data_IF_962733192637
#
_entry.id   IF_962733192637
#
_cell.length_a   1.000
_cell.length_b   1.000
_cell.length_c   1.000
_cell.angle_alpha   90.00
_cell.angle_beta   90.00
_cell.angle_gamma   90.00
#
_symmetry.space_group_name_H-M   'P 1'
#
loop_
_entity.id
_entity.type
_entity.pdbx_description
1 polymer ?
#
# COMPACT_ATOMS: atom_id res chain seq x y z
N UNK A 1 13.16 6.35 -43.54
CA UNK A 1 12.14 4.93 -43.71
C UNK A 1 11.93 4.75 -42.19
N UNK A 2 10.80 5.48 -41.76
CA UNK A 2 10.41 5.47 -39.83
C UNK A 2 9.84 4.26 -40.01
N UNK A 3 9.51 2.86 -39.65
CA UNK A 3 8.90 2.17 -39.07
C UNK A 3 8.29 2.55 -37.89
N UNK A 4 7.09 3.18 -38.25
CA UNK A 4 6.02 3.67 -36.81
C UNK A 4 5.31 2.00 -36.62
N UNK A 5 5.60 0.99 -36.00
CA UNK A 5 5.42 0.38 -35.77
C UNK A 5 4.00 0.84 -34.99
N UNK A 6 3.18 0.65 -35.84
CA UNK A 6 1.54 1.08 -35.61
C UNK A 6 1.05 -0.49 -34.48
N UNK A 7 0.85 0.22 -33.39
CA UNK A 7 0.63 -0.26 -32.46
C UNK A 7 -0.95 -0.94 -32.76
N UNK A 8 -1.32 -1.69 -33.12
CA UNK A 8 -2.97 -2.57 -33.55
C UNK A 8 -2.93 -3.01 -31.97
N UNK A 9 -4.20 -2.44 -31.57
CA UNK A 9 -5.05 -2.82 -30.54
C UNK A 9 -5.22 -4.35 -30.76
N UNK A 10 -4.84 -5.25 -30.24
CA UNK A 10 -4.84 -6.64 -30.21
C UNK A 10 -6.49 -7.01 -29.91
N UNK A 11 -7.45 -7.29 -30.55
CA UNK A 11 -8.51 -7.81 -30.45
C UNK A 11 -9.56 -7.75 -29.29
N UNK A 12 -10.19 -6.85 -29.02
CA UNK A 12 -11.13 -7.06 -27.71
C UNK A 12 -10.64 -8.18 -26.54
N UNK A 13 -9.83 -7.66 -25.94
CA UNK A 13 -9.47 -8.64 -24.39
C UNK A 13 -11.24 -8.46 -23.64
N UNK A 14 -11.14 -10.02 -23.41
CA UNK A 14 -12.27 -9.67 -22.38
C UNK A 14 -11.66 -9.60 -21.02
N UNK A 15 -10.81 -8.72 -20.78
CA UNK A 15 -10.65 -7.66 -19.94
C UNK A 15 -11.54 -6.85 -19.60
N UNK A 16 -12.19 -6.48 -18.40
CA UNK A 16 -13.06 -5.45 -18.15
C UNK A 16 -12.11 -3.67 -18.10
N UNK A 17 -12.56 -3.13 -18.76
CA UNK A 17 -11.79 -1.68 -18.01
C UNK A 17 -12.44 -1.28 -17.50
N UNK A 18 -11.41 0.09 -16.46
CA UNK A 18 -12.78 1.16 -15.80
C UNK A 18 -13.64 1.66 -16.79
N UNK A 19 -14.96 1.90 -16.10
CA UNK A 19 -15.96 2.47 -16.69
C UNK A 19 -15.87 3.70 -17.05
N UNK A 20 -15.19 4.87 -16.06
CA UNK A 20 -14.79 6.41 -16.14
C UNK A 20 -13.58 6.21 -15.25
N UNK A 21 -13.35 7.45 -15.21
CA UNK A 21 -11.89 8.22 -14.74
C UNK A 21 -12.25 8.10 -13.02
N UNK A 22 -13.50 8.42 -12.36
CA UNK A 22 -13.76 8.28 -11.00
C UNK A 22 -13.27 6.77 -10.54
N UNK A 23 -14.02 5.64 -11.48
CA UNK A 23 -13.44 4.43 -11.08
C UNK A 23 -12.10 4.18 -10.85
N UNK A 24 -11.05 4.80 -11.91
CA UNK A 24 -9.86 4.34 -12.03
C UNK A 24 -8.93 5.24 -10.74
N UNK A 25 -9.89 6.43 -10.37
CA UNK A 25 -9.12 7.11 -8.97
C UNK A 25 -9.32 5.90 -7.97
N UNK A 26 -10.85 5.82 -7.89
CA UNK A 26 -11.51 5.69 -6.53
C UNK A 26 -10.66 4.22 -6.14
N UNK A 27 -10.54 3.30 -7.16
CA UNK A 27 -9.61 2.12 -7.03
C UNK A 27 -8.01 2.14 -7.13
N UNK A 28 -7.67 3.04 -7.72
CA UNK A 28 -5.94 3.38 -7.33
C UNK A 28 -5.97 3.70 -5.69
N UNK A 29 -6.95 5.27 -5.73
CA UNK A 29 -6.18 5.31 -4.29
C UNK A 29 -6.71 4.02 -3.58
N UNK A 30 -8.05 3.71 -3.52
CA UNK A 30 -8.29 2.62 -2.49
C UNK A 30 -7.15 1.30 -2.41
N UNK A 31 -6.11 1.01 -3.50
CA UNK A 31 -4.99 0.47 -3.70
C UNK A 31 -3.77 1.14 -2.79
N UNK A 32 -3.83 2.43 -2.59
CA UNK A 32 -2.87 3.06 -2.19
C UNK A 32 -2.77 3.17 -0.27
N UNK A 33 -3.87 3.76 -0.29
CA UNK A 33 -4.66 3.90 1.38
C UNK A 33 -5.05 2.33 1.68
N UNK A 34 -4.50 1.99 2.13
CA UNK A 34 -3.89 0.37 3.03
C UNK A 34 -3.64 1.08 4.86
N UNK A 35 -3.24 -0.58 5.57
CA UNK A 35 -2.71 -0.22 6.76
C UNK A 35 -1.84 0.80 6.86
N UNK A 36 -0.85 1.29 5.56
CA UNK A 36 0.04 1.78 5.48
C UNK A 36 -0.59 3.33 6.55
N UNK A 37 -1.13 3.81 5.75
CA UNK A 37 -1.61 5.77 5.97
C UNK A 37 -2.72 5.55 7.31
N UNK A 38 -3.58 4.67 7.84
CA UNK A 38 -3.74 4.20 9.11
C UNK A 38 -3.08 4.00 10.74
N UNK A 39 -2.15 3.16 10.12
CA UNK A 39 -1.33 2.20 11.27
C UNK A 39 -0.04 2.52 10.85
N UNK A 40 0.98 2.34 9.92
CA UNK A 40 1.97 2.62 9.94
C UNK A 40 2.64 4.23 9.78
N UNK A 41 1.71 4.88 8.82
CA UNK A 41 2.25 6.47 8.94
C UNK A 41 2.26 7.04 10.54
N UNK A 42 1.01 6.97 11.51
CA UNK A 42 1.28 7.55 13.16
C UNK A 42 2.12 7.07 13.58
N UNK A 43 2.75 5.35 13.57
CA UNK A 43 3.69 5.19 14.49
C UNK A 43 4.90 5.51 13.84
N UNK A 44 5.03 5.81 12.50
CA UNK A 44 6.39 5.92 12.05
C UNK A 44 6.43 8.02 12.62
N UNK A 45 5.44 8.86 11.92
CA UNK A 45 5.65 9.62 12.60
C UNK A 45 5.52 9.90 14.29
N UNK A 46 4.82 9.49 14.85
CA UNK A 46 5.31 9.42 16.29
C UNK A 46 6.75 8.85 16.75
N UNK A 47 7.52 8.52 16.47
CA UNK A 47 9.08 7.50 16.78
C UNK A 47 9.84 8.74 16.29
N UNK A 48 9.72 9.22 14.77
CA UNK A 48 10.65 10.42 14.25
C UNK A 48 10.17 11.75 13.86
N UNK A 49 9.50 12.16 15.35
CA UNK A 49 9.69 13.68 15.43
C UNK A 49 8.40 14.62 14.65
N UNK A 50 7.36 13.82 14.22
CA UNK A 50 6.06 14.75 13.89
C UNK A 50 6.30 15.58 12.64
N UNK A 51 5.98 16.32 12.72
CA UNK A 51 5.99 17.37 11.69
C UNK A 51 7.05 17.25 10.97
N UNK A 52 8.08 17.17 11.29
CA UNK A 52 9.59 17.28 10.73
C UNK A 52 9.93 16.14 9.77
N UNK A 53 9.17 14.41 9.97
CA UNK A 53 9.06 13.90 9.31
C UNK A 53 7.94 13.62 8.43
N UNK A 54 6.64 14.41 8.72
CA UNK A 54 5.68 14.44 8.06
C UNK A 54 6.19 15.33 6.26
N UNK A 55 7.13 16.83 7.03
CA UNK A 55 7.37 17.35 5.68
C UNK A 55 8.46 16.58 4.63
N UNK A 56 9.46 15.67 5.43
CA UNK A 56 10.17 14.95 4.79
C UNK A 56 9.50 13.92 3.93
N UNK A 57 7.92 13.15 4.36
CA UNK A 57 7.37 12.10 3.53
C UNK A 57 7.10 12.71 2.50
N UNK A 58 6.20 13.98 3.06
CA UNK A 58 5.20 14.84 1.49
C UNK A 58 6.80 15.10 0.24
N UNK A 59 7.88 15.41 0.76
CA UNK A 59 8.92 15.98 -0.27
C UNK A 59 9.05 14.49 -1.08
N UNK A 60 8.67 13.30 -0.31
CA UNK A 60 9.38 11.83 -0.74
C UNK A 60 8.23 11.78 -1.51
N UNK A 61 7.33 11.64 -1.57
CA UNK A 61 5.96 11.15 -2.25
C UNK A 61 5.88 12.03 -3.52
N UNK A 62 6.59 13.63 -3.29
CA UNK A 62 6.42 14.39 -4.83
C UNK A 62 7.86 13.88 -5.74
N UNK A 63 8.80 13.94 -4.60
CA UNK A 63 10.25 13.75 -6.03
C UNK A 63 10.36 12.09 -6.21
N UNK A 64 9.62 10.73 -5.37
CA UNK A 64 9.64 10.09 -6.09
C UNK A 64 8.80 8.78 -5.91
N UNK A 65 7.64 9.09 -5.20
CA UNK A 65 6.38 8.26 -5.13
C UNK A 65 5.77 8.56 -6.85
N UNK A 66 5.52 9.91 -6.88
CA UNK A 66 4.50 10.27 -8.03
C UNK A 66 5.21 9.57 -9.21
N UNK A 67 6.85 10.43 -9.41
CA UNK A 67 7.34 10.51 -10.84
C UNK A 67 7.32 8.50 -10.91
N UNK A 68 7.63 7.53 -10.15
CA UNK A 68 7.17 6.58 -9.83
C UNK A 68 5.93 5.83 -10.25
N UNK A 69 5.06 6.46 -9.88
CA UNK A 69 3.53 6.16 -9.85
C UNK A 69 3.15 6.61 -11.78
N UNK A 70 3.77 7.35 -12.12
CA UNK A 70 3.56 8.06 -13.70
C UNK A 70 4.35 6.54 -14.11
N UNK A 71 5.43 6.55 -13.52
CA UNK A 71 6.11 5.19 -14.63
C UNK A 71 5.15 3.70 -14.63
N UNK A 72 4.87 3.41 -13.61
CA UNK A 72 3.94 1.91 -13.35
C UNK A 72 3.19 2.28 -14.62
N UNK A 73 2.08 3.59 -14.20
CA UNK A 73 0.86 3.92 -15.30
C UNK A 73 1.22 3.63 -16.36
N UNK A 74 2.13 4.24 -16.78
CA UNK A 74 2.55 4.53 -18.02
C UNK A 74 3.12 2.94 -18.84
N UNK A 75 3.69 1.71 -18.08
CA UNK A 75 3.80 0.65 -18.72
C UNK A 75 2.62 0.08 -18.78
N UNK A 76 1.71 -0.08 -17.83
CA UNK A 76 0.46 -0.46 -17.54
C UNK A 76 -0.52 -0.20 -18.74
N UNK A 77 -0.88 1.34 -18.98
CA UNK A 77 -1.60 1.88 -19.70
C UNK A 77 -1.17 1.39 -21.19
N UNK A 78 -0.01 1.71 -21.30
CA UNK A 78 1.02 1.40 -23.07
C UNK A 78 0.62 0.02 -23.64
N UNK A 79 0.62 -0.69 -22.79
CA UNK A 79 0.67 -2.17 -22.69
C UNK A 79 -0.58 -2.77 -22.80
N UNK A 80 -1.57 -2.18 -21.88
CA UNK A 80 -2.77 -2.66 -21.48
C UNK A 80 -2.55 -4.76 -21.23
N UNK A 81 -1.40 -4.74 -20.44
CA UNK A 81 -1.41 -6.22 -20.18
C UNK A 81 -0.90 -6.30 -18.85
N UNK A 82 -0.78 -7.69 -18.21
CA UNK A 82 -0.04 -7.59 -16.86
C UNK A 82 1.19 -7.13 -16.59
N UNK A 83 1.69 -7.06 -15.28
CA UNK A 83 3.22 -6.54 -15.35
C UNK A 83 4.23 -7.84 -16.11
N UNK A 84 3.96 -8.73 -16.14
CA UNK A 84 5.02 -9.71 -16.44
C UNK A 84 4.98 -9.23 -18.16
N UNK A 85 3.89 -9.44 -18.54
CA UNK A 85 3.03 -9.15 -20.20
C UNK A 85 3.49 -7.94 -20.45
N UNK A 86 3.68 -6.74 -19.80
CA UNK A 86 3.81 -5.81 -20.02
C UNK A 86 5.46 -5.03 -20.40
N UNK A 87 6.36 -5.54 -19.52
CA UNK A 87 7.69 -5.56 -19.71
C UNK A 87 8.22 -6.31 -21.29
N UNK A 88 7.36 -7.48 -21.10
CA UNK A 88 7.39 -8.75 -22.33
C UNK A 88 7.18 -7.65 -24.14
N UNK A 89 6.24 -6.88 -23.69
CA UNK A 89 5.48 -6.73 -24.63
C UNK A 89 6.26 -4.77 -25.09
N UNK A 90 6.69 -4.42 -24.22
CA UNK A 90 7.33 -2.79 -24.34
C UNK A 90 8.82 -3.31 -24.77
N UNK A 91 9.65 -4.64 -24.42
CA UNK A 91 10.79 -4.80 -25.06
C UNK A 91 11.06 -6.08 -25.96
N UNK A 92 11.21 -7.28 -25.42
CA UNK A 92 11.03 -8.45 -26.32
C UNK A 92 10.97 -9.62 -25.06
N UNK A 93 10.21 -10.76 -25.52
CA UNK A 93 10.10 -11.99 -25.03
C UNK A 93 11.56 -12.85 -24.14
N UNK A 94 11.62 -13.45 -22.90
CA UNK A 94 12.99 -13.79 -22.82
C UNK A 94 14.00 -12.73 -22.28
N UNK A 95 13.86 -11.22 -22.10
CA UNK A 95 14.23 -10.06 -21.65
C UNK A 95 14.58 -10.35 -20.25
N UNK A 96 15.65 -9.56 -19.82
CA UNK A 96 15.77 -9.70 -18.08
C UNK A 96 14.99 -8.30 -17.72
N UNK A 97 14.37 -7.73 -18.01
CA UNK A 97 13.61 -7.07 -18.06
C UNK A 97 11.81 -7.25 -16.90
N UNK A 98 11.77 -8.80 -18.47
CA UNK A 98 10.27 -9.41 -17.84
C UNK A 98 10.49 -10.01 -16.17
N UNK A 99 11.90 -9.81 -15.43
CA UNK A 99 11.65 -10.39 -14.45
C UNK A 99 11.58 -9.20 -12.99
N UNK A 100 11.08 -8.36 -13.74
CA UNK A 100 10.80 -6.66 -12.69
C UNK A 100 9.04 -7.06 -12.63
N UNK A 101 8.16 -7.58 -14.13
CA UNK A 101 7.29 -8.10 -14.35
C UNK A 101 6.76 -8.96 -12.87
N UNK A 102 7.62 -10.05 -12.80
CA UNK A 102 7.81 -11.02 -12.02
C UNK A 102 8.08 -11.17 -10.34
N UNK A 103 8.85 -10.05 -10.30
CA UNK A 103 9.39 -9.39 -9.14
C UNK A 103 8.05 -8.46 -8.73
N UNK A 104 7.35 -7.39 -9.01
CA UNK A 104 6.19 -7.75 -8.96
C UNK A 104 4.80 -8.49 -8.67
N UNK A 105 4.56 -9.50 -9.50
CA UNK A 105 3.61 -10.40 -9.02
C UNK A 105 4.09 -11.40 -7.63
N UNK A 106 5.16 -11.85 -7.27
CA UNK A 106 5.62 -12.36 -6.21
C UNK A 106 5.49 -11.68 -5.15
N UNK A 107 5.72 -10.32 -5.34
CA UNK A 107 5.78 -9.33 -4.31
C UNK A 107 3.88 -9.20 -3.81
N UNK A 108 3.27 -9.28 -4.71
CA UNK A 108 2.01 -8.78 -4.65
C UNK A 108 1.54 -10.14 -3.61
N UNK A 109 1.59 -11.69 -4.22
CA UNK A 109 1.25 -12.96 -3.66
C UNK A 109 2.12 -12.66 -2.38
N UNK A 110 3.48 -12.52 -2.14
CA UNK A 110 3.98 -12.81 -0.93
C UNK A 110 3.15 -11.75 0.26
N UNK A 111 2.91 -10.08 0.04
CA UNK A 111 2.70 -8.76 0.82
C UNK A 111 1.09 -9.55 1.08
N UNK A 112 0.30 -10.25 0.12
CA UNK A 112 -1.00 -10.39 0.54
C UNK A 112 -0.87 -11.73 1.53
N UNK A 113 -0.16 -12.59 1.45
CA UNK A 113 -0.01 -13.81 2.26
C UNK A 113 0.08 -13.58 3.98
N UNK A 114 0.82 -12.23 4.33
CA UNK A 114 0.70 -11.72 5.60
C UNK A 114 -0.32 -10.50 6.22
N UNK A 115 -0.18 -9.72 5.05
CA UNK A 115 -1.07 -8.44 4.76
C UNK A 115 -2.66 -8.72 5.67
N UNK A 116 -2.82 -10.00 4.88
CA UNK A 116 -4.26 -10.74 5.24
C UNK A 116 -4.48 -10.82 6.47
N UNK A 117 -3.14 -11.78 7.20
CA UNK A 117 -3.34 -11.73 8.93
C UNK A 117 -3.65 -10.52 9.99
N UNK A 118 -2.94 -9.36 9.58
CA UNK A 118 -3.29 -8.03 10.25
C UNK A 118 -4.63 -7.30 9.72
N UNK A 119 -4.70 -7.52 8.73
CA UNK A 119 -5.94 -7.44 8.45
C UNK A 119 -7.43 -8.04 8.90
N UNK A 120 -7.15 -9.39 9.29
CA UNK A 120 -7.90 -10.47 10.24
C UNK A 120 -7.90 -9.83 11.33
N UNK A 121 -6.79 -9.46 11.64
CA UNK A 121 -7.21 -9.10 13.24
C UNK A 121 -7.75 -7.78 13.19
N UNK A 122 -7.89 -6.40 12.69
CA UNK A 122 -8.50 -5.12 12.26
C UNK A 122 -10.27 -6.08 11.90
N UNK A 123 -10.32 -6.93 11.14
CA UNK A 123 -11.58 -7.50 11.34
C UNK A 123 -12.23 -8.06 12.38
N UNK A 124 -11.60 -9.32 13.45
CA UNK A 124 -11.82 -9.31 14.34
C UNK A 124 -12.27 -8.65 15.40
N UNK A 125 -11.68 -7.25 15.50
CA UNK A 125 -11.38 -5.93 16.41
C UNK A 125 -12.50 -5.35 16.45
N UNK A 126 -12.99 -5.31 15.07
CA UNK A 126 -15.13 -4.94 14.47
C UNK A 126 -15.98 -5.66 15.85
N UNK A 127 -15.63 -6.72 15.91
CA UNK A 127 -16.57 -7.49 16.83
C UNK A 127 -16.22 -7.37 18.57
N UNK A 128 -14.41 -7.41 18.80
CA UNK A 128 -14.45 -7.20 20.14
C UNK A 128 -14.51 -5.58 20.64
N UNK A 129 -14.63 -5.04 19.32
CA UNK A 129 -15.39 -3.13 19.60
C UNK A 129 -17.33 -3.51 19.94
N UNK A 130 -17.50 -4.25 19.24
CA UNK A 130 -18.96 -4.26 19.24
C UNK A 130 -19.42 -4.73 21.20
N UNK A 131 -18.67 -5.62 21.23
CA UNK A 131 -18.99 -6.06 22.63
C UNK A 131 -17.97 -4.92 24.18
N UNK A 132 -17.77 -3.73 23.59
CA UNK A 132 -16.74 -3.36 24.16
C UNK A 132 -15.54 -3.54 24.70
N UNK A 133 -14.95 -2.78 25.26
CA UNK A 133 -13.45 -3.19 25.62
C UNK A 133 -13.72 -3.38 26.98
N UNK A 134 -13.31 -3.88 27.97
CA UNK A 134 -13.91 -3.59 29.24
C UNK A 134 -12.54 -4.59 29.95
N UNK A 135 -12.36 -4.22 31.44
CA UNK A 135 -11.25 -4.75 32.33
C UNK A 135 -9.82 -3.40 32.13
N UNK A 136 -8.79 -4.15 32.75
CA UNK A 136 -7.63 -3.34 33.25
C UNK A 136 -7.10 -2.90 31.72
N UNK A 137 -6.08 -1.95 31.99
CA UNK A 137 -5.24 -1.65 30.58
C UNK A 137 -4.59 -2.86 30.35
N UNK A 138 -3.79 -3.93 30.81
CA UNK A 138 -2.96 -5.17 30.65
C UNK A 138 -4.03 -6.01 30.40
N UNK A 139 -5.38 -6.22 30.68
CA UNK A 139 -6.11 -7.10 29.98
C UNK A 139 -6.40 -6.75 28.97
N UNK A 140 -7.04 -5.57 28.48
CA UNK A 140 -7.26 -5.28 27.08
C UNK A 140 -6.25 -5.09 26.40
N UNK A 141 -4.60 -5.18 26.75
CA UNK A 141 -3.50 -4.93 25.45
C UNK A 141 -3.31 -6.77 25.43
N UNK A 142 -3.48 -7.60 26.65
CA UNK A 142 -3.16 -8.70 26.81
C UNK A 142 -4.30 -9.69 25.60
N UNK A 143 -5.21 -9.19 25.57
CA UNK A 143 -6.25 -9.41 24.45
C UNK A 143 -5.70 -9.81 23.06
N UNK A 144 -4.59 -9.01 22.85
CA UNK A 144 -4.05 -8.82 21.47
C UNK A 144 -3.09 -9.78 21.31
N UNK A 145 -2.26 -9.96 22.48
CA UNK A 145 -1.56 -11.07 22.56
C UNK A 145 -2.02 -12.48 22.50
N UNK A 146 -3.35 -12.20 23.01
CA UNK A 146 -3.82 -13.97 22.77
C UNK A 146 -4.17 -14.01 21.58
N UNK A 147 -5.11 -13.30 20.45
CA UNK A 147 -5.46 -13.23 19.19
C UNK A 147 -4.20 -14.14 18.63
N UNK A 148 -3.13 -13.06 18.51
CA UNK A 148 -1.66 -13.31 17.51
C UNK A 148 -1.37 -15.06 17.58
N UNK A 149 -1.16 -15.13 19.28
CA UNK A 149 -0.45 -16.44 19.78
C UNK A 149 -1.39 -17.52 19.24
N UNK A 150 -2.93 -17.05 19.54
CA UNK A 150 -4.01 -18.36 18.91
C UNK A 150 -4.12 -18.85 17.25
N UNK A 151 -3.74 -20.02 17.03
CA UNK A 151 -2.94 -19.94 15.14
C UNK A 151 -4.63 -20.14 14.97
N UNK A 152 -5.87 -20.59 15.71
CA UNK A 152 -7.07 -21.03 15.30
C UNK A 152 -7.58 -19.72 15.23
N UNK A 153 -7.28 -18.79 16.19
CA UNK A 153 -8.49 -17.63 15.90
C UNK A 153 -7.44 -16.54 14.79
N UNK A 154 -6.01 -16.80 14.10
CA UNK A 154 -5.77 -16.05 13.79
C UNK A 154 -5.82 -16.86 12.28
N UNK A 155 -5.88 -17.95 12.23
CA UNK A 155 -6.47 -18.90 10.33
C UNK A 155 -7.75 -18.09 10.54
N UNK A 156 -8.50 -18.11 11.09
CA UNK A 156 -10.02 -18.31 11.36
C UNK A 156 -10.47 -16.58 10.72
N UNK A 157 -9.38 -15.37 11.04
CA UNK A 157 -9.66 -14.55 10.51
C UNK A 157 -9.14 -14.10 9.39
N UNK A 158 -8.15 -14.36 9.37
CA UNK A 158 -7.60 -14.44 8.29
C UNK A 158 -8.25 -15.09 7.16
N UNK A 159 -8.91 -15.89 7.30
CA UNK A 159 -9.63 -16.75 6.12
C UNK A 159 -10.83 -15.82 5.55
N UNK A 160 -11.65 -15.45 6.60
CA UNK A 160 -13.14 -14.51 6.76
C UNK A 160 -12.36 -13.41 5.76
N UNK A 161 -11.14 -12.78 6.03
CA UNK A 161 -10.45 -11.61 5.22
C UNK A 161 -10.32 -11.97 3.36
N UNK A 162 -9.73 -13.04 3.43
CA UNK A 162 -9.17 -13.56 2.57
C UNK A 162 -10.56 -13.79 1.32
N UNK A 163 -11.31 -14.31 2.37
CA UNK A 163 -13.00 -14.87 1.19
C UNK A 163 -13.53 -13.46 0.64
N UNK A 164 -13.40 -12.73 1.51
CA UNK A 164 -13.86 -10.73 1.11
C UNK A 164 -13.16 -10.55 -0.48
N UNK A 165 -11.86 -11.04 0.14
CA UNK A 165 -11.07 -10.38 -1.05
C UNK A 165 -11.30 -11.29 -2.17
N UNK A 166 -11.51 -12.41 -2.20
CA UNK A 166 -11.72 -13.58 -3.44
C UNK A 166 -13.28 -13.18 -3.52
N UNK A 167 -13.98 -12.97 -3.03
CA UNK A 167 -15.38 -12.81 -3.55
C UNK A 167 -15.82 -11.45 -4.49
N UNK A 168 -14.95 -10.41 -3.96
CA UNK A 168 -14.87 -8.90 -4.50
C UNK A 168 -13.81 -9.12 -6.04
N UNK A 169 -12.44 -10.19 -6.13
CA UNK A 169 -12.10 -9.96 -7.44
C UNK A 169 -12.40 -11.06 -8.17
N UNK A 170 -13.50 -12.34 -8.19
CA UNK A 170 -14.07 -12.93 -9.24
C UNK A 170 -14.97 -12.37 -9.72
N UNK A 171 -15.85 -11.00 -9.06
CA UNK A 171 -16.43 -9.89 -9.76
C UNK A 171 -15.63 -8.97 -10.90
N UNK A 172 -14.18 -9.03 -11.17
CA UNK A 172 -13.65 -8.84 -12.38
C UNK A 172 -13.51 -7.05 -11.76
N UNK A 173 -12.99 -6.53 -12.83
CA UNK A 173 -12.82 -5.35 -12.75
C UNK A 173 -14.10 -4.25 -12.48
N UNK A 174 -15.10 -3.95 -13.24
CA UNK A 174 -15.80 -3.78 -13.11
C UNK A 174 -17.10 -3.62 -11.91
N UNK A 175 -17.81 -5.11 -12.09
CA UNK A 175 -18.60 -5.58 -10.69
C UNK A 175 -17.72 -5.74 -9.41
N UNK A 176 -16.49 -6.58 -9.46
CA UNK A 176 -15.95 -6.66 -8.41
C UNK A 176 -15.17 -5.43 -7.52
N UNK A 177 -13.67 -4.61 -8.19
CA UNK A 177 -13.12 -4.08 -7.39
C UNK A 177 -13.27 -2.70 -8.05
N UNK A 178 -14.01 -2.12 -8.90
CA UNK A 178 -14.72 -0.80 -9.24
C UNK A 178 -15.60 -0.70 -8.75
N UNK A 179 -16.72 -1.51 -8.20
CA UNK A 179 -17.76 -1.35 -7.63
C UNK A 179 -18.12 -1.23 -6.78
N UNK A 180 -16.87 -2.00 -5.92
CA UNK A 180 -16.53 -1.99 -4.34
C UNK A 180 -15.81 -0.88 -3.82
N UNK A 181 -14.79 -0.54 -4.83
CA UNK A 181 -13.83 1.13 -4.70
C UNK A 181 -15.28 1.89 -3.99
N UNK A 182 -16.33 2.19 -5.07
CA UNK A 182 -17.09 2.96 -5.47
C UNK A 182 -17.88 3.03 -4.00
N UNK A 183 -17.69 1.89 -3.12
CA UNK A 183 -18.54 1.59 -2.26
C UNK A 183 -17.21 2.41 -0.93
N UNK A 184 -16.39 1.27 -0.89
CA UNK A 184 -15.43 1.47 0.55
C UNK A 184 -14.81 2.82 0.52
N UNK A 185 -14.61 3.45 -0.55
CA UNK A 185 -14.00 4.60 -0.63
C UNK A 185 -14.84 5.82 0.15
N UNK A 186 -15.89 6.32 -0.50
CA UNK A 186 -16.91 7.17 0.17
C UNK A 186 -17.02 7.59 1.95
N UNK A 187 -17.08 5.60 1.99
CA UNK A 187 -17.43 5.58 3.50
C UNK A 187 -16.60 5.44 4.12
N UNK A 188 -15.18 5.03 3.93
CA UNK A 188 -13.65 5.75 4.29
C UNK A 188 -13.57 6.47 4.92
N UNK A 189 -13.79 7.30 3.88
CA UNK A 189 -13.50 9.12 4.24
C UNK A 189 -14.67 9.54 4.76
N UNK A 190 -15.93 9.24 5.06
CA UNK A 190 -16.80 9.73 5.74
C UNK A 190 -16.82 9.53 7.56
N UNK A 191 -16.30 7.97 7.61
CA UNK A 191 -15.82 7.99 8.82
C UNK A 191 -14.69 8.50 9.44
N UNK A 192 -13.63 8.29 8.47
CA UNK A 192 -12.49 8.83 9.22
C UNK A 192 -12.40 10.37 9.39
N UNK A 193 -13.43 11.46 8.72
CA UNK A 193 -13.64 12.68 8.36
C UNK A 193 -14.55 12.68 10.05
N UNK A 194 -15.45 12.04 10.17
CA UNK A 194 -15.98 11.65 11.26
C UNK A 194 -14.94 11.38 12.81
N UNK A 195 -14.03 10.90 12.48
CA UNK A 195 -13.43 10.55 13.38
C UNK A 195 -12.20 11.58 13.92
N UNK A 196 -11.53 12.08 12.96
CA UNK A 196 -10.94 13.20 13.07
C UNK A 196 -11.37 14.89 13.78
N UNK A 197 -13.11 14.83 13.20
CA UNK A 197 -13.83 15.94 13.85
C UNK A 197 -14.18 15.94 15.34
N UNK A 198 -14.17 14.06 15.65
CA UNK A 198 -14.69 13.86 17.11
C UNK A 198 -13.28 14.01 17.54
N UNK A 199 -12.00 13.81 17.34
CA UNK A 199 -10.66 14.08 17.70
C UNK A 199 -10.43 15.51 17.78
N UNK A 200 -10.84 16.41 17.51
CA UNK A 200 -10.57 17.87 16.76
C UNK A 200 -11.47 18.43 17.81
N UNK A 201 -12.80 18.47 17.91
CA UNK A 201 -13.90 19.08 18.68
C UNK A 201 -14.93 18.64 20.30
N UNK A 202 -13.89 17.21 20.20
CA UNK A 202 -14.18 16.53 21.51
C UNK A 202 -13.21 15.79 22.53
N UNK A 203 -12.22 15.78 22.39
CA UNK A 203 -10.82 16.02 22.89
C UNK A 203 -9.97 17.27 23.42
N UNK A 204 -8.81 16.77 24.37
CA UNK A 204 -8.85 18.24 24.95
C UNK A 204 -6.79 18.00 23.79
N UNK A 205 -7.05 16.85 23.21
CA UNK A 205 -5.97 16.41 22.43
C UNK A 205 -5.74 17.17 21.22
N UNK A 206 -6.63 17.62 20.49
CA UNK A 206 -7.11 18.29 19.22
C UNK A 206 -5.71 19.18 19.06
N UNK A 207 -5.41 20.13 19.60
CA UNK A 207 -4.68 20.98 19.35
C UNK A 207 -3.10 21.21 19.41
N UNK A 208 -3.10 20.09 20.04
CA UNK A 208 -1.76 19.16 19.81
C UNK A 208 -1.58 18.40 19.63
N UNK A 209 -2.37 17.51 18.58
CA UNK A 209 -2.22 16.79 17.11
C UNK A 209 -2.07 17.51 16.10
N UNK A 210 -2.47 18.87 16.12
CA UNK A 210 -2.45 19.61 14.81
C UNK A 210 -0.73 19.91 15.12
N UNK A 211 -0.45 20.50 16.36
CA UNK A 211 0.46 21.38 16.08
C UNK A 211 1.70 20.30 16.20
N UNK A 212 1.59 19.07 16.36
CA UNK A 212 2.71 17.92 16.47
C UNK A 212 2.60 17.39 15.07
N UNK A 213 1.63 17.14 14.17
CA UNK A 213 1.69 16.86 12.46
C UNK A 213 2.32 17.94 11.72
N UNK A 214 2.22 19.30 12.33
CA UNK A 214 1.95 20.75 10.92
C UNK A 214 3.00 21.77 11.81
N UNK A 215 3.62 21.43 13.20
CA UNK A 215 4.81 22.18 13.55
C UNK A 215 5.95 21.64 13.21
N UNK A 216 7.36 21.78 12.42
CA UNK A 216 8.08 20.84 12.20
C UNK A 216 9.24 20.96 13.20
N UNK A 217 9.41 20.29 14.25
CA UNK A 217 10.99 19.99 14.61
C UNK A 217 11.83 18.94 14.39
N UNK A 218 12.74 19.58 13.49
CA UNK A 218 14.01 18.99 12.80
C UNK A 218 14.66 18.24 14.13
N UNK A 219 14.65 18.89 15.56
CA UNK A 219 15.71 18.27 16.00
C UNK A 219 15.70 16.35 16.43
N UNK A 220 14.20 16.21 16.25
CA UNK A 220 14.18 14.98 16.29
C UNK A 220 14.56 13.83 15.38
N UNK A 221 14.56 14.45 14.68
CA UNK A 221 14.38 14.19 12.94
C UNK A 221 15.60 13.37 12.62
N UNK A 222 15.83 11.86 12.46
CA UNK A 222 17.23 11.22 12.21
C UNK A 222 17.16 10.97 10.57
N UNK A 223 18.88 10.39 10.59
CA UNK A 223 18.78 9.96 9.11
C UNK A 223 17.75 8.74 9.05
N UNK A 224 17.84 7.80 10.13
CA UNK A 224 16.79 6.47 9.83
C UNK A 224 15.64 7.40 9.74
N UNK A 225 14.94 7.94 9.98
CA UNK A 225 13.83 8.90 9.91
C UNK A 225 13.53 9.48 9.00
N UNK A 226 14.53 10.04 8.00
CA UNK A 226 14.33 10.13 6.19
C UNK A 226 14.44 9.21 5.61
N UNK A 227 14.79 8.05 5.98
CA UNK A 227 15.34 6.51 5.06
C UNK A 227 13.33 6.04 5.15
N UNK A 228 13.34 6.12 6.17
CA UNK A 228 11.86 5.52 6.93
C UNK A 228 11.08 6.09 6.01
N UNK A 229 10.93 7.52 5.84
CA UNK A 229 9.99 8.62 5.30
C UNK A 229 9.91 8.20 3.72
N UNK A 230 11.32 7.85 2.84
CA UNK A 230 10.98 7.98 1.64
C UNK A 230 10.80 6.35 1.70
N UNK A 231 11.09 4.63 2.67
CA UNK A 231 10.73 4.06 2.23
C UNK A 231 8.79 3.65 2.41
N UNK A 232 8.90 4.28 3.29
CA UNK A 232 6.88 4.45 3.55
C UNK A 232 6.63 5.43 2.30
N UNK A 233 7.08 6.31 1.91
CA UNK A 233 6.35 7.20 0.60
C UNK A 233 6.30 5.84 -0.89
N UNK A 234 6.97 4.67 -0.74
CA UNK A 234 6.79 3.73 -1.27
C UNK A 234 5.93 2.78 -1.34
N UNK A 235 5.65 2.14 0.24
CA UNK A 235 4.93 1.39 0.48
C UNK A 235 3.29 1.98 0.32
N UNK A 236 3.15 3.42 0.89
CA UNK A 236 1.68 3.73 0.85
C UNK A 236 1.50 3.81 -0.56
N UNK A 237 2.27 4.44 -1.31
CA UNK A 237 1.37 4.19 -3.01
C UNK A 237 1.33 3.04 -3.74
N UNK A 238 1.61 1.78 -2.96
CA UNK A 238 1.74 0.90 -3.67
C UNK A 238 2.19 0.63 -5.27
N UNK A 239 3.98 0.84 -4.78
CA UNK A 239 4.73 1.23 -5.53
C UNK A 239 5.58 -0.31 -5.75
N UNK A 240 5.94 -0.12 -6.71
CA UNK A 240 7.06 -2.00 -6.72
C UNK A 240 6.74 -3.57 -6.65
N UNK A 241 5.19 -3.44 -6.65
CA UNK A 241 4.45 -4.42 -6.82
C UNK A 241 3.92 -4.41 -7.60
N UNK A 242 3.45 -3.67 -8.60
CA UNK A 242 2.91 -4.28 -9.99
C UNK A 242 1.82 -3.98 -10.07
N UNK A 243 1.29 -3.41 -8.56
CA UNK A 243 -0.37 -2.61 -8.72
C UNK A 243 -0.98 -1.75 -9.71
N UNK A 244 0.07 -0.74 -9.66
CA UNK A 244 0.07 0.79 -10.51
C UNK A 244 0.19 0.36 -11.96
N UNK A 245 0.74 -0.93 -12.30
CA UNK A 245 0.81 -0.84 -13.56
C UNK A 245 -0.60 -2.24 -14.40
N UNK A 246 -1.04 -2.83 -12.90
CA UNK A 246 -2.11 -3.88 -13.50
C UNK A 246 -3.47 -2.76 -13.55
N UNK A 247 -3.20 -2.11 -12.67
CA UNK A 247 -4.44 -0.85 -12.54
C UNK A 247 -4.36 -0.08 -13.92
N UNK A 248 -3.27 0.86 -14.40
CA UNK A 248 -3.03 1.25 -15.99
C UNK A 248 -3.23 0.47 -16.77
N UNK A 249 -3.31 -0.88 -16.50
CA UNK A 249 -3.52 -1.42 -17.83
C UNK A 249 -5.32 -1.87 -17.97
N UNK A 250 -6.01 -1.26 -17.17
CA UNK A 250 -7.18 -1.39 -17.33
C UNK A 250 -7.33 0.31 -17.62
N UNK A 251 -6.67 1.30 -17.85
CA UNK A 251 -7.16 2.97 -18.31
C UNK A 251 -7.59 2.57 -19.91
N UNK A 252 -8.36 3.44 -20.25
CA UNK A 252 -8.28 3.78 -21.40
C UNK A 252 -7.40 4.79 -21.90
N UNK A 253 -6.50 4.65 -23.19
CA UNK A 253 -6.19 6.34 -23.83
C UNK A 253 -6.98 7.49 -24.04
N UNK A 254 -6.41 8.93 -23.61
CA UNK A 254 -6.95 10.22 -23.41
C UNK A 254 -7.26 10.22 -22.41
N UNK A 255 -7.06 10.17 -21.37
CA UNK A 255 -6.96 10.71 -20.19
C UNK A 255 -5.59 11.19 -19.72
N UNK A 256 -5.50 12.25 -18.88
CA UNK A 256 -4.24 12.82 -18.30
C UNK A 256 -3.62 12.01 -17.21
N UNK A 257 -3.12 10.85 -17.35
CA UNK A 257 -2.47 10.24 -16.66
C UNK A 257 -1.46 10.63 -15.50
N UNK A 258 -1.06 12.20 -15.72
CA UNK A 258 -0.38 12.76 -14.61
C UNK A 258 -1.35 13.15 -13.55
N UNK A 259 -2.86 13.82 -14.26
CA UNK A 259 -3.46 13.92 -13.51
C UNK A 259 -3.98 13.08 -12.46
N UNK A 260 -4.36 12.09 -13.26
CA UNK A 260 -4.69 10.91 -12.10
C UNK A 260 -4.07 10.14 -11.12
N UNK A 261 -2.62 10.06 -11.36
CA UNK A 261 -1.14 9.98 -10.59
C UNK A 261 -1.18 10.95 -9.35
N UNK A 262 -1.24 12.43 -9.68
CA UNK A 262 -1.31 13.31 -8.72
C UNK A 262 -2.71 13.36 -7.61
N UNK A 263 -3.38 12.95 -8.00
CA UNK A 263 -5.21 12.73 -7.73
C UNK A 263 -5.13 11.73 -6.52
N UNK A 264 -4.18 10.56 -6.87
CA UNK A 264 -4.04 9.29 -6.07
C UNK A 264 -3.14 9.84 -5.16
N UNK A 265 -2.26 9.94 -5.61
CA UNK A 265 -1.03 10.50 -4.69
C UNK A 265 -1.48 11.48 -3.35
N UNK A 266 -2.53 12.79 -3.90
CA UNK A 266 -2.98 13.80 -2.83
C UNK A 266 -3.96 13.33 -2.06
N UNK A 267 -5.23 12.05 -2.35
CA UNK A 267 -5.63 11.65 -1.63
C UNK A 267 -5.10 10.52 -0.67
N UNK A 268 -4.22 9.95 -1.10
CA UNK A 268 -3.25 8.93 -0.09
C UNK A 268 -3.01 9.68 1.04
N UNK A 269 -2.24 11.09 0.59
CA UNK A 269 -1.37 11.46 1.33
C UNK A 269 -2.40 12.38 2.74
N UNK A 270 -3.36 12.72 2.04
CA UNK A 270 -4.81 13.38 2.96
C UNK A 270 -5.08 12.31 3.67
N UNK A 271 -5.34 11.32 3.19
CA UNK A 271 -5.68 10.47 4.21
C UNK A 271 -4.96 10.03 5.32
N UNK A 272 -3.32 9.60 4.92
CA UNK A 272 -2.75 9.78 6.22
C UNK A 272 -2.69 10.82 6.74
N UNK A 273 -2.62 11.97 6.57
CA UNK A 273 -2.57 12.85 7.78
C UNK A 273 -3.99 13.36 8.40
N UNK A 274 -4.87 12.93 7.49
CA UNK A 274 -6.30 13.00 8.32
C UNK A 274 -6.50 11.60 9.68
N UNK A 275 -6.01 10.45 9.41
CA UNK A 275 -5.48 9.72 10.23
C UNK A 275 -4.89 10.17 11.29
N UNK A 276 -3.87 10.34 11.00
CA UNK A 276 -2.64 10.93 12.24
C UNK A 276 -3.24 12.22 12.92
N UNK A 277 -3.85 13.18 12.83
CA UNK A 277 -4.93 13.91 13.08
C UNK A 277 -6.04 13.13 14.47
N UNK A 278 -6.68 12.62 13.51
CA UNK A 278 -7.57 11.75 14.35
C UNK A 278 -6.61 10.47 15.37
N UNK A 279 -6.33 10.15 15.17
CA UNK A 279 -5.26 9.08 15.94
C UNK A 279 -5.19 9.84 17.38
N UNK A 280 -4.02 11.09 16.67
CA UNK A 280 -3.27 11.74 17.31
C UNK A 280 -3.62 12.49 18.71
N UNK A 281 -4.97 13.22 18.26
CA UNK A 281 -6.04 14.10 19.42
C UNK A 281 -6.25 12.87 20.32
N UNK A 282 -6.65 11.46 19.87
CA UNK A 282 -7.37 10.54 21.15
C UNK A 282 -5.87 10.16 22.30
N UNK A 283 -4.59 9.61 21.45
CA UNK A 283 -3.66 9.77 22.16
C UNK A 283 -2.88 10.83 23.11
N UNK A 284 -2.68 12.33 22.87
CA UNK A 284 -2.67 13.21 23.64
C UNK A 284 -3.49 13.72 24.41
N UNK A 285 -4.84 13.58 24.62
CA UNK A 285 -6.28 13.59 24.88
C UNK A 285 -6.31 12.74 26.65
N UNK A 286 -5.17 11.15 26.16
CA UNK A 286 -4.85 10.57 27.37
C UNK A 286 -3.36 10.95 28.31
N UNK A 287 -2.62 11.64 27.46
CA UNK A 287 -1.35 11.98 28.02
C UNK A 287 -0.45 11.16 27.50
N UNK A 288 -1.32 10.07 26.76
CA UNK A 288 -0.04 8.81 25.87
C UNK A 288 1.31 9.76 24.94
N UNK A 289 1.88 9.38 25.16
CA UNK A 289 3.21 9.19 24.36
C UNK A 289 2.79 8.82 22.41
N UNK A 290 3.26 9.80 21.70
CA UNK A 290 3.00 9.27 19.89
C UNK A 290 3.77 7.80 19.70
N UNK A 291 4.43 7.54 20.15
CA UNK A 291 5.71 6.50 19.87
C UNK A 291 5.46 4.98 20.06
N UNK A 292 4.47 4.65 19.73
CA UNK A 292 4.38 3.16 20.52
C UNK A 292 4.25 1.72 19.87
N UNK A 293 5.17 1.92 18.40
CA UNK A 293 4.84 0.80 17.51
C UNK A 293 4.25 0.37 16.61
N UNK A 294 3.81 -0.93 16.46
CA UNK A 294 2.94 -1.98 15.70
C UNK A 294 1.74 -2.07 17.14
N UNK A 295 2.02 -1.91 18.56
CA UNK A 295 0.81 -1.67 19.30
C UNK A 295 0.01 -0.46 18.99
N UNK A 296 0.58 0.34 18.87
CA UNK A 296 -0.73 1.45 18.67
C UNK A 296 -2.10 0.59 18.86
N UNK A 297 -2.72 0.40 17.44
CA UNK A 297 -3.86 0.01 17.20
C UNK A 297 -4.33 -1.04 17.95
N UNK A 298 -3.86 -2.11 18.39
CA UNK A 298 -4.61 -3.07 18.65
C UNK A 298 -4.56 -3.12 20.13
N UNK A 299 -3.03 -2.41 21.01
CA UNK A 299 -3.31 -2.67 22.16
C UNK A 299 -3.32 -1.00 22.90
N UNK A 300 -3.05 0.20 22.31
CA UNK A 300 -3.15 1.05 22.97
C UNK A 300 -4.40 1.76 22.75
N UNK A 301 -5.05 2.09 21.55
CA UNK A 301 -6.21 2.52 21.49
C UNK A 301 -7.40 1.60 21.96
N UNK A 302 -7.54 0.37 21.36
CA UNK A 302 -8.28 -0.34 22.95
C UNK A 302 -8.78 -0.06 24.35
N UNK A 303 -7.47 0.26 24.63
CA UNK A 303 -7.34 0.71 25.96
C UNK A 303 -8.36 2.46 25.88
N UNK A 304 -7.85 3.08 25.25
CA UNK A 304 -8.62 4.33 25.27
C UNK A 304 -10.24 4.40 24.57
N UNK A 305 -10.24 3.34 23.72
CA UNK A 305 -11.92 2.80 23.21
C UNK A 305 -12.69 1.98 24.12
N UNK A 306 -12.07 1.80 25.55
CA UNK A 306 -12.71 1.17 26.53
C UNK A 306 -14.05 2.40 27.33
N UNK A 307 -13.10 3.88 27.46
CA UNK A 307 -13.44 5.20 27.73
C UNK A 307 -14.40 5.39 26.61
N UNK A 308 -14.23 5.73 25.45
CA UNK A 308 -14.56 6.43 24.49
C UNK A 308 -16.13 5.86 24.47
N UNK A 309 -16.04 4.14 24.31
CA UNK A 309 -17.20 3.53 24.32
C UNK A 309 -17.21 3.04 22.36
N UNK A 310 -18.41 2.13 21.89
CA UNK A 310 -18.40 1.55 20.78
C UNK A 310 -18.55 2.49 19.78
N UNK A 311 -19.00 3.61 20.18
CA UNK A 311 -19.55 4.41 18.60
C UNK A 311 -18.62 5.08 18.29
N UNK A 312 -17.02 5.08 18.55
CA UNK A 312 -15.93 5.95 18.31
C UNK A 312 -15.36 4.51 17.49
N UNK A 313 -15.01 3.37 18.58
CA UNK A 313 -14.14 2.15 17.90
C UNK A 313 -14.54 1.31 17.08
N UNK A 314 -15.85 1.14 17.18
CA UNK A 314 -16.44 -0.06 15.84
C UNK A 314 -16.27 0.91 14.65
N UNK A 315 -16.27 1.98 14.28
CA UNK A 315 -16.44 3.28 12.87
C UNK A 315 -14.71 3.13 12.87
N UNK A 316 -14.14 3.16 13.73
CA UNK A 316 -12.41 3.01 13.64
C UNK A 316 -12.09 1.60 12.85
N UNK A 317 -12.18 0.35 13.70
CA UNK A 317 -11.72 -0.82 13.22
C UNK A 317 -12.55 -1.27 12.11
N UNK A 318 -13.85 -0.94 11.61
CA UNK A 318 -14.48 -1.01 10.21
C UNK A 318 -13.67 0.40 9.41
N UNK A 319 -13.38 1.50 9.62
CA UNK A 319 -12.60 2.01 8.68
C UNK A 319 -11.47 1.21 8.25
N UNK A 320 -10.41 0.87 9.08
CA UNK A 320 -9.37 -0.08 8.94
C UNK A 320 -9.83 -1.40 8.17
N UNK A 321 -9.99 -1.64 8.46
CA UNK A 321 -10.93 -3.18 7.81
C UNK A 321 -11.35 -2.75 5.98
N UNK A 322 -11.46 -1.87 5.77
CA UNK A 322 -12.07 -1.33 4.46
C UNK A 322 -11.00 -0.94 3.80
N UNK A 323 -10.24 -0.07 4.60
CA UNK A 323 -8.55 0.05 3.86
C UNK A 323 -7.93 -0.85 3.80
N UNK A 324 -7.82 -2.29 4.50
CA UNK A 324 -7.17 -3.49 3.97
C UNK A 324 -8.03 -4.09 3.11
N UNK A 325 -9.33 -4.16 3.07
CA UNK A 325 -9.68 -4.81 1.55
C UNK A 325 -9.29 -4.15 0.46
N UNK A 326 -9.27 -2.58 0.15
CA UNK A 326 -9.45 -2.04 -0.95
C UNK A 326 -7.59 -2.05 -1.56
N UNK A 327 -6.65 -2.27 -0.07
CA UNK A 327 -5.25 -2.55 -0.82
C UNK A 327 -5.17 -4.69 -0.99
N UNK A 328 -6.00 -5.07 -0.32
CA UNK A 328 -5.69 -6.87 -0.35
C UNK A 328 -6.56 -7.13 -1.52
N UNK A 329 -7.56 -6.54 -2.07
CA UNK A 329 -8.18 -6.87 -3.56
C UNK A 329 -7.21 -6.09 -4.73
N UNK A 330 -6.50 -5.53 -4.47
CA UNK A 330 -5.25 -5.16 -5.70
C UNK A 330 -4.35 -5.95 -5.58
N UNK A 331 -4.02 -6.06 -4.19
CA UNK A 331 -2.89 -7.31 -4.47
C UNK A 331 -2.71 -8.72 -4.94
N UNK A 332 -4.47 -9.10 -4.69
CA UNK A 332 -4.82 -10.38 -5.56
C UNK A 332 -5.32 -10.16 -7.16
N UNK A 333 -5.75 -8.89 -7.10
CA UNK A 333 -5.22 -8.22 -8.88
C UNK A 333 -4.60 -8.89 -9.64
N UNK A 334 -3.37 -8.05 -8.98
CA UNK A 334 -2.14 -8.19 -9.72
C UNK A 334 -1.32 -9.84 -10.17
N UNK A 335 -1.68 -10.78 -9.10
CA UNK A 335 -1.51 -12.21 -9.81
C UNK A 335 -2.79 -12.61 -10.49
N UNK A 336 -3.83 -12.81 -10.02
CA UNK A 336 -4.93 -13.02 -11.22
C UNK A 336 -4.39 -12.96 -12.43
N UNK A 337 -3.97 -11.48 -12.61
CA UNK A 337 -4.52 -10.65 -13.61
C UNK A 337 -3.29 -11.68 -14.71
N UNK A 338 -2.13 -11.77 -14.09
CA UNK A 338 -1.16 -12.90 -14.78
C UNK A 338 -1.68 -14.22 -15.62
N UNK A 339 -2.11 -14.90 -14.31
CA UNK A 339 -3.14 -16.34 -15.19
C UNK A 339 -3.95 -16.25 -15.89
N UNK A 340 -5.19 -15.12 -15.97
CA UNK A 340 -6.01 -14.70 -16.77
C UNK A 340 -5.04 -13.92 -18.19
N UNK A 341 -4.17 -13.56 -17.93
CA UNK A 341 -3.68 -13.06 -19.36
C UNK A 341 -2.95 -13.73 -19.94
N UNK A 342 -1.95 -14.41 -19.47
CA UNK A 342 -1.01 -15.51 -19.98
C UNK A 342 -1.24 -17.12 -19.66
N UNK A 343 -1.84 -17.43 -19.26
CA UNK A 343 -2.44 -18.42 -19.35
C UNK A 343 -3.45 -19.00 -19.07
N UNK A 344 -4.06 -18.21 -19.81
CA UNK A 344 -5.73 -18.19 -20.20
C UNK A 344 -6.44 -18.87 -19.25
N UNK A 345 -6.41 -18.45 -18.58
CA UNK A 345 -7.45 -19.73 -17.17
C UNK A 345 -8.43 -18.73 -17.04
N UNK A 346 -9.37 -19.32 -16.48
CA UNK A 346 -11.19 -18.40 -16.10
C UNK A 346 -10.97 -17.45 -15.08
N UNK A 347 -11.35 -16.19 -15.24
CA UNK A 347 -10.56 -15.52 -13.93
C UNK A 347 -11.44 -16.20 -12.65
N UNK A 348 -12.47 -17.03 -12.50
CA UNK A 348 -13.01 -17.41 -11.46
C UNK A 348 -12.09 -18.86 -11.00
N UNK A 349 -11.59 -19.17 -11.22
CA UNK A 349 -10.20 -20.55 -11.47
C UNK A 349 -8.77 -19.73 -10.98
N UNK A 350 -8.66 -18.58 -11.85
CA UNK A 350 -7.51 -17.67 -11.55
C UNK A 350 -7.69 -17.54 -9.73
N UNK A 351 -8.78 -16.51 -9.93
CA UNK A 351 -8.98 -16.43 -8.20
C UNK A 351 -9.32 -17.01 -6.95
N UNK A 352 -9.88 -18.47 -7.40
CA UNK A 352 -9.72 -19.80 -6.73
C UNK A 352 -8.78 -19.96 -6.07
N UNK A 353 -7.83 -20.37 -7.53
CA UNK A 353 -6.29 -21.36 -6.66
C UNK A 353 -5.42 -20.32 -6.82
N UNK A 354 -5.65 -18.94 -6.68
CA UNK A 354 -4.22 -17.88 -6.45
C UNK A 354 -4.87 -17.79 -5.05
N UNK A 355 -5.93 -17.48 -4.42
CA UNK A 355 -6.34 -16.88 -3.53
C UNK A 355 -6.05 -18.31 -2.38
N UNK A 356 -6.14 -19.63 -2.95
CA UNK A 356 -6.02 -20.38 -1.68
C UNK A 356 -4.60 -20.96 -1.75
N UNK A 357 -3.87 -20.51 -2.39
CA UNK A 357 -2.30 -20.54 -2.26
C UNK A 357 -2.00 -19.35 -1.58
N UNK A 358 -2.06 -17.95 -1.76
CA UNK A 358 -1.76 -17.15 -0.63
C UNK A 358 -2.38 -17.75 0.24
N UNK A 359 -3.55 -17.59 0.49
CA UNK A 359 -4.24 -18.05 2.11
C UNK A 359 -3.11 -18.97 2.49
N UNK A 360 -2.40 -20.50 1.51
CA UNK A 360 -1.97 -21.39 2.57
C UNK A 360 -0.54 -20.72 2.84
N UNK A 361 -0.11 -19.85 2.44
CA UNK A 361 1.11 -19.37 3.01
C UNK A 361 1.09 -18.53 3.73
N UNK A 362 -0.17 -17.97 3.49
CA UNK A 362 -0.31 -17.31 4.85
C UNK A 362 -0.80 -17.70 5.97
N UNK A 363 -0.76 -19.13 5.98
CA UNK A 363 -0.58 -19.88 7.49
C UNK A 363 0.51 -19.74 8.29
N UNK A 364 1.48 -20.04 7.20
CA UNK A 364 2.82 -20.10 7.86
C UNK A 364 3.10 -18.82 8.71
N UNK A 365 2.74 -17.48 8.32
CA UNK A 365 2.24 -16.38 8.91
C UNK A 365 1.50 -15.87 10.51
N UNK A 366 0.24 -17.13 10.32
CA UNK A 366 -0.62 -16.86 10.94
C UNK A 366 0.02 -17.77 12.27
N UNK A 367 1.11 -18.90 12.06
CA UNK A 367 1.76 -19.89 13.47
C UNK A 367 2.71 -19.01 13.80
N UNK A 368 2.44 -18.21 14.68
CA UNK A 368 3.23 -17.33 15.69
C UNK A 368 4.26 -18.24 16.18
N UNK A 369 4.38 -19.72 16.18
CA UNK A 369 5.49 -20.51 17.07
C UNK A 369 6.13 -21.23 15.55
N UNK A 370 6.22 -20.53 14.38
CA UNK A 370 7.08 -21.39 13.34
C UNK A 370 8.17 -20.39 12.82
N UNK A 371 9.11 -20.46 13.00
CA UNK A 371 10.64 -19.62 12.48
C UNK A 371 11.19 -20.90 11.22
N UNK A 372 11.40 -19.44 10.06
CA UNK A 372 11.97 -19.99 8.89
C UNK A 372 13.38 -20.63 9.22
N UNK A 373 13.71 -21.90 8.91
CA UNK A 373 14.96 -22.23 8.75
C UNK A 373 16.04 -21.47 8.57
N UNK A 374 16.95 -21.56 8.92
CA UNK A 374 17.74 -20.41 9.03
C UNK A 374 18.78 -19.43 9.04
N UNK A 375 17.04 -18.70 9.93
CA UNK A 375 17.35 -17.39 10.37
C UNK A 375 16.90 -17.62 12.23
N UNK A 376 18.00 -16.56 12.65
CA UNK A 376 17.75 -16.35 13.85
C UNK A 376 16.39 -16.47 14.81
N UNK A 377 15.42 -17.70 14.50
CA UNK A 377 14.18 -17.46 15.43
C UNK A 377 13.22 -16.98 14.50
N UNK A 378 13.21 -16.45 13.49
CA UNK A 378 12.84 -15.44 12.91
C UNK A 378 11.18 -15.95 12.39
N UNK A 379 10.30 -15.21 12.73
CA UNK A 379 8.75 -15.63 12.32
C UNK A 379 8.79 -15.37 10.40
N UNK A 380 7.97 -16.59 10.30
CA UNK A 380 7.48 -16.28 9.13
C UNK A 380 6.57 -14.72 8.41
N UNK A 381 5.89 -14.35 9.45
CA UNK A 381 5.84 -13.20 9.22
C UNK A 381 6.29 -12.03 9.06
N UNK A 382 7.42 -11.90 10.02
CA UNK A 382 8.52 -10.49 10.18
C UNK A 382 9.15 -11.24 8.83
N UNK A 383 9.55 -12.20 8.26
CA UNK A 383 10.34 -12.36 7.39
C UNK A 383 9.94 -12.35 5.91
N UNK A 384 8.62 -12.56 5.86
CA UNK A 384 7.83 -12.28 4.22
C UNK A 384 7.50 -10.50 4.86
N UNK A 385 7.48 -9.79 5.41
CA UNK A 385 7.54 -8.32 5.50
C UNK A 385 9.25 -7.77 4.72
N UNK A 386 10.13 -8.16 5.93
CA UNK A 386 11.28 -7.58 5.70
C UNK A 386 11.83 -7.96 4.30
N UNK A 387 11.57 -9.19 3.77
CA UNK A 387 11.49 -9.39 2.59
C UNK A 387 11.13 -8.92 0.96
N UNK A 388 9.96 -8.34 1.36
CA UNK A 388 9.36 -7.73 0.40
C UNK A 388 9.22 -6.03 0.57
N UNK A 389 9.27 -5.48 1.77
CA UNK A 389 9.48 -4.18 2.06
C UNK A 389 10.79 -3.77 2.04
N UNK A 390 11.55 -4.52 2.71
CA UNK A 390 12.95 -3.95 1.99
C UNK A 390 13.54 -3.80 0.92
N UNK A 391 13.32 -5.23 0.55
CA UNK A 391 13.95 -6.02 -1.05
C UNK A 391 13.11 -5.64 -2.33
N UNK A 392 12.04 -6.28 -2.23
CA UNK A 392 11.10 -6.40 -3.19
C UNK A 392 10.97 -5.41 -4.11
N UNK A 393 10.09 -4.76 -2.92
CA UNK A 393 9.71 -3.47 -3.46
C UNK A 393 10.43 -2.76 -4.05
N UNK A 394 11.77 -2.08 -3.01
CA UNK A 394 12.42 -1.01 -3.92
C UNK A 394 13.12 -1.80 -4.32
N UNK A 395 13.60 -2.91 -4.63
CA UNK A 395 14.07 -3.51 -6.44
C UNK A 395 12.75 -3.47 -7.67
N UNK A 396 11.67 -3.85 -7.48
CA UNK A 396 10.73 -3.89 -8.16
C UNK A 396 10.84 -2.04 -8.69
N UNK A 397 10.66 -1.44 -7.29
CA UNK A 397 10.51 0.23 -8.06
C UNK A 397 11.77 0.75 -8.97
N UNK A 398 12.75 0.37 -8.49
CA UNK A 398 13.93 0.80 -9.33
C UNK A 398 14.33 0.13 -10.21
N UNK A 399 14.13 -1.19 -10.51
CA UNK A 399 14.10 -1.68 -11.91
C UNK A 399 12.91 -1.01 -12.68
N UNK A 400 11.81 -1.07 -12.71
CA UNK A 400 10.60 -0.46 -12.97
C UNK A 400 10.99 1.28 -13.85
N UNK A 401 11.72 2.07 -13.14
CA UNK A 401 12.23 3.33 -13.12
C UNK A 401 13.08 3.52 -13.99
N UNK A 402 14.73 2.59 -13.94
CA UNK A 402 15.21 2.32 -15.34
C UNK A 402 14.73 2.24 -16.17
N UNK A 403 14.08 1.05 -16.40
CA UNK A 403 13.30 0.60 -17.85
C UNK A 403 12.51 1.65 -18.38
N UNK A 404 11.78 2.58 -17.54
CA UNK A 404 10.60 3.95 -18.41
C UNK A 404 11.82 5.11 -18.93
N UNK A 405 12.65 5.29 -17.58
CA UNK A 405 14.01 6.59 -17.54
C UNK A 405 14.83 6.02 -18.72
N UNK A 406 15.47 4.81 -19.17
CA UNK A 406 16.39 4.33 -19.97
C UNK A 406 15.77 3.13 -21.20
N UNK A 407 15.39 2.83 -21.06
CA UNK A 407 14.89 1.41 -22.15
C UNK A 407 13.51 1.41 -22.89
N UNK A 408 12.65 2.13 -22.15
CA UNK A 408 11.75 2.18 -22.71
C UNK A 408 11.97 3.74 -23.92
N UNK A 409 11.02 3.59 -25.01
CA UNK A 409 11.08 4.86 -26.52
C UNK A 409 10.73 5.71 -25.50
N UNK A 410 11.46 7.22 -26.24
CA UNK A 410 11.25 8.34 -25.85
C UNK A 410 9.27 9.32 -26.27
N UNK A 411 9.44 8.41 -27.42
CA UNK A 411 8.36 8.77 -28.39
C UNK A 411 7.35 7.79 -27.85
N UNK A 412 7.33 6.87 -26.88
CA UNK A 412 6.08 6.06 -26.23
C UNK A 412 5.69 6.74 -24.95
N UNK A 413 6.81 7.11 -24.34
CA UNK A 413 6.55 8.04 -23.26
C UNK A 413 5.96 9.34 -23.18
N UNK A 414 6.35 10.22 -24.05
CA UNK A 414 5.71 11.07 -24.86
C UNK A 414 4.12 11.29 -25.34
N UNK A 415 3.91 10.00 -25.78
CA UNK A 415 2.51 9.98 -26.58
C UNK A 415 1.86 9.35 -24.89
N UNK A 416 2.32 8.57 -24.26
CA UNK A 416 1.39 8.42 -22.82
C UNK A 416 1.33 9.38 -22.30
N UNK A 417 2.22 10.53 -22.13
CA UNK A 417 1.98 11.62 -21.49
C UNK A 417 1.21 12.74 -22.22
N UNK A 418 0.93 12.70 -23.44
CA UNK A 418 -0.32 13.43 -24.35
C UNK A 418 0.89 15.11 -24.67
N UNK A 419 1.82 15.23 -23.84
CA UNK A 419 2.40 15.92 -24.20
C UNK A 419 3.77 15.76 -24.10
N UNK A 420 5.10 16.96 -24.93
CA UNK A 420 6.16 17.41 -24.37
C UNK A 420 6.65 18.85 -23.65
N UNK A 421 5.59 18.82 -22.97
CA UNK A 421 5.67 19.97 -22.16
C UNK A 421 6.97 20.04 -20.69
N UNK A 422 6.61 20.95 -20.18
CA UNK A 422 7.59 21.54 -18.92
C UNK A 422 7.48 20.30 -17.97
N UNK A 423 6.57 19.81 -17.52
CA UNK A 423 5.54 18.70 -16.56
C UNK A 423 6.57 17.66 -17.14
N UNK A 424 6.58 17.33 -18.27
CA UNK A 424 7.24 15.80 -19.09
C UNK A 424 8.71 16.00 -19.04
N UNK A 425 9.20 17.44 -18.75
CA UNK A 425 10.59 17.12 -19.05
C UNK A 425 11.19 17.14 -17.31
N UNK A 426 10.09 18.13 -17.00
CA UNK A 426 10.30 17.77 -15.01
C UNK A 426 10.14 16.04 -14.60
N UNK A 427 9.45 15.51 -14.78
CA UNK A 427 8.95 14.02 -14.49
C UNK A 427 10.23 13.07 -14.87
N UNK A 428 10.45 13.34 -16.71
CA UNK A 428 11.61 12.53 -17.19
C UNK A 428 12.83 12.97 -16.62
N UNK A 429 12.96 14.16 -16.10
CA UNK A 429 14.19 14.28 -15.15
C UNK A 429 14.61 13.46 -13.70
N UNK A 430 13.35 13.72 -12.79
CA UNK A 430 12.95 13.09 -11.80
C UNK A 430 13.39 11.44 -11.75
N UNK A 431 12.41 11.27 -12.98
CA UNK A 431 12.89 9.26 -13.73
C UNK A 431 13.94 9.07 -13.70
N UNK A 432 14.79 9.76 -14.30
CA UNK A 432 16.16 9.84 -15.08
C UNK A 432 17.18 10.17 -13.67
N UNK A 433 17.46 10.78 -12.93
CA UNK A 433 18.64 11.05 -11.86
C UNK A 433 17.92 11.38 -10.28
N UNK A 434 16.91 12.02 -9.96
CA UNK A 434 16.36 11.60 -8.86
C UNK A 434 16.24 10.47 -8.13
N UNK A 435 14.58 10.14 -8.71
CA UNK A 435 14.21 8.91 -8.73
C UNK A 435 15.45 7.49 -8.37
N UNK A 436 16.04 7.04 -9.08
CA UNK A 436 16.63 6.10 -9.02
C UNK A 436 17.57 5.81 -7.98
N UNK A 437 18.47 7.20 -7.48
CA UNK A 437 19.41 7.38 -6.56
C UNK A 437 18.33 7.08 -5.55
N UNK A 438 17.50 7.91 -5.17
CA UNK A 438 17.04 7.88 -4.14
C UNK A 438 16.31 6.24 -3.64
N UNK A 439 15.75 5.71 -4.59
CA UNK A 439 15.03 4.35 -4.37
C UNK A 439 16.62 3.45 -4.20
N UNK A 440 17.74 3.50 -4.53
CA UNK A 440 19.06 3.02 -5.12
C UNK A 440 19.48 2.74 -3.02
N UNK A 441 19.52 4.14 -2.74
CA UNK A 441 19.76 4.16 -0.76
C UNK A 441 18.78 3.58 -0.27
N UNK A 442 17.76 3.64 -0.89
CA UNK A 442 16.71 2.79 0.22
C UNK A 442 16.90 1.27 0.06
N UNK A 443 17.70 0.78 -0.72
CA UNK A 443 18.23 -0.76 -1.12
C UNK A 443 19.40 -0.71 -0.51
N UNK A 444 20.20 0.04 -0.59
CA UNK A 444 21.37 0.29 0.51
C UNK A 444 20.95 -0.37 2.32
N UNK A 445 20.11 1.06 2.40
CA UNK A 445 19.55 0.97 3.95
C UNK A 445 19.34 -0.10 4.40
N UNK A 446 18.21 -1.39 3.49
CA UNK A 446 17.64 -2.33 3.73
C UNK A 446 18.76 -3.66 4.04
N UNK A 447 20.03 -3.35 3.05
CA UNK A 447 21.28 -4.09 3.54
C UNK A 447 21.88 -3.91 4.00
N UNK A 448 21.47 -2.55 4.91
CA UNK A 448 22.56 -2.44 6.02
C UNK A 448 23.49 -2.08 5.66
N UNK A 449 24.24 -1.09 4.41
CA UNK A 449 25.20 -1.49 3.52
C UNK A 449 25.80 0.30 3.61
N UNK A 450 24.90 1.18 4.49
CA UNK A 450 24.93 2.70 4.64
C UNK A 450 26.37 2.92 5.59
N UNK A 451 26.76 3.70 5.19
CA UNK A 451 28.30 3.41 6.06
C UNK A 451 28.19 4.59 7.26
N UNK A 452 27.10 5.42 7.65
CA UNK A 452 26.89 6.25 8.75
C UNK A 452 25.07 6.30 9.23
N UNK A 453 25.26 4.99 8.86
CA UNK A 453 24.16 4.44 10.06
C UNK A 453 24.81 3.28 10.89
N UNK A 454 24.47 3.50 12.35
CA UNK A 454 24.12 2.32 13.24
C UNK A 454 23.69 1.70 12.94
N UNK A 455 23.60 0.25 12.78
CA UNK A 455 22.38 -0.69 12.72
C UNK A 455 22.42 -1.64 13.56
N UNK A 456 23.43 -1.31 15.38
CA UNK A 456 23.95 -2.35 16.20
C UNK A 456 23.81 -3.31 16.27
N UNK A 457 25.36 -3.82 15.34
CA UNK A 457 26.03 -4.95 15.32
C UNK A 457 27.32 -4.95 16.69
#
# INVERSE_FOLDING_TARGET
MSDTLKFQPTTSSKRGNWTGHLGFILAATGSAIGLGNIWKFPYITGDYGGGAFVLVYLICVVIVGLPLMVAELIVGRRTQENPVGAFQRLHKTGSVWQATGWLGVASGFLILSFYSIVAGWALAYIFKAIGGFAGTSEQIQAEFGTLVTSPGQSIFWHSLFMLMCVGIVIGGVKRGIERWSKILMPTLFAILLGLMFYGLFFTNGGMQALNFLFKPDFSKLTAEGVLSALGHAFFTLSLGMGCMITYGSYMKRGTSLTRDAIAVSLLDTLVALVAGVAIFSMVFHYGMEPGQSVGLIFKTLPVLFADIGPWISVPFFVLLTFAAVTSGISLLEVVVSYFVDERKWSRISATLVMGASIWLVGVCSAMSSWTVPFTDGRGWFDFFDVLTTNYMLPIGGFLTCLFVAYVMKDADRADEFGSRGTLYMGLRFFLKYITPIAVFVVILHGLELLPFMDYGN
#
